data_IF_326288111804
#
_entry.id   IF_326288111804
#
_cell.length_a   1.000
_cell.length_b   1.000
_cell.length_c   1.000
_cell.angle_alpha   90.00
_cell.angle_beta   90.00
_cell.angle_gamma   90.00
#
_symmetry.space_group_name_H-M   'P 1'
#
loop_
_entity.id
_entity.type
_entity.pdbx_description
1 polymer ?
#
# COMPACT_ATOMS: atom_id res chain seq x y z
N UNK A 1 10.25 -5.89 20.33
CA UNK A 1 10.61 -4.52 21.07
C UNK A 1 12.21 -4.72 21.57
N UNK A 2 12.44 -5.94 21.81
CA UNK A 2 14.50 -5.77 22.23
C UNK A 2 14.67 -5.79 20.87
N UNK A 3 14.62 -6.03 19.68
CA UNK A 3 15.27 -6.34 18.38
C UNK A 3 14.89 -5.37 17.48
N UNK A 4 13.98 -4.38 17.50
CA UNK A 4 13.13 -3.30 16.46
C UNK A 4 12.81 -2.21 16.95
N UNK A 5 12.53 -2.13 18.59
CA UNK A 5 12.21 -0.62 18.97
C UNK A 5 13.41 -0.51 20.06
N UNK A 6 14.46 0.36 19.29
CA UNK A 6 15.25 0.34 20.14
C UNK A 6 15.00 1.63 21.56
N UNK A 7 13.84 2.92 21.04
CA UNK A 7 13.79 3.97 22.20
C UNK A 7 12.97 2.79 23.84
N UNK A 8 12.62 1.84 23.28
CA UNK A 8 12.44 1.10 24.69
C UNK A 8 13.19 0.28 25.52
N UNK A 9 13.90 0.50 26.62
CA UNK A 9 15.12 -0.04 27.05
C UNK A 9 15.10 -1.46 27.42
N UNK A 10 15.67 -2.34 27.22
CA UNK A 10 15.52 -3.79 27.71
C UNK A 10 14.78 -4.23 28.36
N UNK A 11 15.34 -3.70 29.82
CA UNK A 11 14.70 -4.37 30.86
C UNK A 11 12.97 -3.72 31.14
N UNK A 12 12.85 -2.59 30.78
CA UNK A 12 11.31 -1.99 30.70
C UNK A 12 10.25 -3.12 29.65
N UNK A 13 11.14 -3.62 28.55
CA UNK A 13 10.70 -4.54 26.86
C UNK A 13 10.48 -6.03 28.07
N UNK A 14 11.45 -6.57 28.89
CA UNK A 14 11.19 -7.73 29.71
C UNK A 14 10.03 -7.90 30.92
N UNK A 15 9.86 -6.58 31.21
CA UNK A 15 9.48 -6.57 32.73
C UNK A 15 7.84 -6.48 32.20
N UNK A 16 7.36 -5.62 30.87
CA UNK A 16 6.08 -5.20 30.96
C UNK A 16 6.10 -6.63 30.18
N UNK A 17 6.47 -7.39 29.13
CA UNK A 17 6.13 -8.56 28.80
C UNK A 17 5.70 -10.03 29.67
N UNK A 18 6.57 -9.76 31.14
CA UNK A 18 6.22 -10.79 32.10
C UNK A 18 5.30 -9.93 32.79
N UNK A 19 4.90 -8.87 33.05
CA UNK A 19 3.49 -8.51 33.22
C UNK A 19 2.26 -8.40 32.68
N UNK A 20 2.32 -9.01 31.22
CA UNK A 20 1.18 -9.45 29.97
C UNK A 20 1.07 -10.45 30.81
N UNK A 21 1.61 -11.49 31.08
CA UNK A 21 1.30 -13.07 31.67
C UNK A 21 0.47 -13.09 32.16
N UNK A 22 -0.12 -11.93 33.15
CA UNK A 22 -0.61 -12.28 34.32
C UNK A 22 -2.33 -12.14 33.50
N UNK A 23 -3.10 -10.57 32.93
CA UNK A 23 -4.08 -10.50 32.59
C UNK A 23 -4.35 -11.37 31.17
N UNK A 24 -3.53 -12.36 30.84
CA UNK A 24 -3.72 -13.63 29.46
C UNK A 24 -3.49 -14.31 30.24
N UNK A 25 -3.96 -14.96 31.34
CA UNK A 25 -4.72 -15.62 32.05
C UNK A 25 -3.16 -16.84 32.44
N UNK A 26 -1.84 -16.53 31.69
CA UNK A 26 -0.84 -17.39 31.58
C UNK A 26 0.23 -17.24 32.92
N UNK A 27 0.16 -16.81 34.39
CA UNK A 27 0.36 -16.09 35.33
C UNK A 27 1.69 -17.34 35.77
N UNK A 28 1.72 -18.55 35.26
CA UNK A 28 2.53 -19.42 35.21
C UNK A 28 3.42 -19.47 34.65
N UNK A 29 3.41 -19.17 33.31
CA UNK A 29 4.72 -18.76 32.62
C UNK A 29 5.58 -17.45 32.47
N UNK A 30 5.27 -16.35 33.80
CA UNK A 30 5.90 -15.50 33.94
C UNK A 30 7.54 -15.77 34.07
N UNK A 31 7.90 -16.66 35.18
CA UNK A 31 9.36 -17.12 35.32
C UNK A 31 9.86 -17.89 33.69
N UNK A 32 9.53 -18.64 32.79
CA UNK A 32 9.71 -18.42 31.69
C UNK A 32 9.91 -17.61 30.68
N UNK A 33 8.85 -16.76 30.70
CA UNK A 33 9.06 -15.56 29.60
C UNK A 33 10.29 -14.78 29.98
N UNK A 34 10.36 -14.16 31.34
CA UNK A 34 11.60 -13.75 31.83
C UNK A 34 12.51 -14.10 31.59
N UNK A 35 12.56 -15.41 32.02
CA UNK A 35 14.21 -16.24 31.27
C UNK A 35 14.59 -16.11 30.43
N UNK A 36 13.72 -16.65 29.26
CA UNK A 36 14.03 -16.37 27.65
C UNK A 36 14.16 -15.01 26.88
N UNK A 37 13.48 -13.88 27.46
CA UNK A 37 13.85 -12.62 27.59
C UNK A 37 15.37 -12.02 27.58
N UNK A 38 15.38 -12.09 29.11
CA UNK A 38 17.16 -12.02 29.54
C UNK A 38 17.99 -12.68 28.80
N UNK A 39 17.99 -13.89 28.62
CA UNK A 39 18.76 -14.74 28.09
C UNK A 39 18.89 -14.16 26.24
N UNK A 40 18.17 -13.90 25.58
CA UNK A 40 18.07 -13.06 24.22
C UNK A 40 19.13 -11.86 24.82
N UNK A 41 18.56 -10.93 25.74
CA UNK A 41 19.15 -9.72 26.19
C UNK A 41 20.95 -9.69 26.18
N UNK A 42 20.94 -10.80 26.86
CA UNK A 42 22.59 -11.48 27.23
C UNK A 42 23.79 -11.60 25.74
N UNK A 43 22.93 -12.09 25.05
CA UNK A 43 23.32 -12.76 23.63
C UNK A 43 23.43 -11.60 22.44
N UNK A 44 22.74 -10.37 22.73
CA UNK A 44 22.19 -9.88 21.75
C UNK A 44 23.17 -8.25 21.96
N UNK A 45 23.87 -8.06 20.79
CA UNK A 45 24.63 -6.79 20.27
C UNK A 45 23.85 -6.03 19.22
N UNK A 46 23.77 -4.66 19.38
CA UNK A 46 23.25 -3.38 17.94
C UNK A 46 24.48 -3.41 17.30
N UNK A 47 24.45 -3.43 16.19
CA UNK A 47 26.08 -3.00 15.37
C UNK A 47 24.87 -2.43 14.40
N UNK A 48 26.05 -1.33 13.98
CA UNK A 48 25.35 -0.36 12.65
C UNK A 48 26.77 -1.01 11.96
N UNK A 49 26.05 -1.80 10.35
CA UNK A 49 26.24 -1.73 9.08
C UNK A 49 25.98 -2.97 8.68
N UNK A 50 26.13 -3.42 7.83
CA UNK A 50 26.09 -4.70 6.48
C UNK A 50 27.92 -4.15 5.88
N UNK A 51 28.72 -5.28 5.59
CA UNK A 51 27.76 -6.82 5.33
C UNK A 51 28.17 -7.64 6.50
N UNK A 52 27.37 -8.48 7.26
CA UNK A 52 27.76 -9.07 8.08
C UNK A 52 28.70 -10.60 8.00
N UNK A 53 30.12 -10.47 8.33
CA UNK A 53 30.44 -11.41 8.46
C UNK A 53 30.21 -12.95 8.76
N UNK A 54 29.44 -12.64 9.37
CA UNK A 54 29.26 -14.21 10.60
C UNK A 54 27.34 -13.83 10.43
N UNK A 55 26.82 -14.31 8.66
CA UNK A 55 25.54 -13.78 8.54
C UNK A 55 23.85 -14.96 9.16
N UNK A 56 25.06 -16.07 10.00
CA UNK A 56 24.59 -16.88 10.67
C UNK A 56 23.75 -16.33 12.81
N UNK A 57 24.60 -15.20 12.78
CA UNK A 57 24.60 -14.61 14.35
C UNK A 57 23.41 -13.17 14.27
N UNK A 58 23.65 -12.74 12.82
CA UNK A 58 22.75 -11.51 12.69
C UNK A 58 21.29 -11.98 12.47
N UNK A 59 20.60 -10.83 12.70
CA UNK A 59 18.92 -10.43 12.21
C UNK A 59 19.12 -8.64 11.51
N UNK A 60 19.09 -8.95 10.39
CA UNK A 60 18.94 -8.15 9.50
C UNK A 60 17.39 -7.05 9.64
N UNK A 61 17.63 -6.03 10.39
CA UNK A 61 16.71 -4.73 10.41
C UNK A 61 16.02 -3.80 9.23
N UNK A 62 17.30 -3.73 8.71
CA UNK A 62 17.10 -2.83 7.86
C UNK A 62 18.61 -3.10 6.79
N UNK A 63 18.50 -2.19 5.64
CA UNK A 63 19.31 -2.54 4.62
C UNK A 63 21.27 -1.51 5.36
N UNK A 64 20.57 -1.03 6.26
CA UNK A 64 22.20 -0.37 7.23
C UNK A 64 22.19 -1.06 8.39
N UNK A 65 21.08 -2.33 8.86
CA UNK A 65 21.07 -2.21 10.22
C UNK A 65 21.20 -3.72 10.33
N UNK A 66 21.91 -4.48 11.51
CA UNK A 66 21.71 -5.62 12.01
C UNK A 66 21.87 -5.83 13.78
N UNK A 67 21.00 -6.58 14.14
CA UNK A 67 21.28 -7.40 15.52
C UNK A 67 21.74 -8.43 15.40
N UNK A 68 23.10 -8.82 16.32
CA UNK A 68 24.49 -9.78 16.18
C UNK A 68 24.25 -10.19 17.39
N UNK A 69 23.89 -11.42 17.28
CA UNK A 69 24.15 -12.72 18.29
C UNK A 69 25.34 -13.35 18.52
N UNK A 70 25.54 -13.53 19.88
CA UNK A 70 27.00 -14.27 20.33
C UNK A 70 27.04 -15.86 19.57
N UNK A 71 25.97 -15.99 19.46
CA UNK A 71 25.55 -17.90 19.26
C UNK A 71 24.44 -17.88 17.67
N UNK A 72 25.08 -18.48 17.12
CA UNK A 72 24.15 -18.97 15.54
C UNK A 72 22.68 -18.35 15.88
N UNK A 73 21.62 -17.85 15.15
CA UNK A 73 20.52 -17.82 15.75
C UNK A 73 19.78 -18.02 14.34
N UNK A 74 20.15 -18.03 13.03
CA UNK A 74 19.77 -18.21 11.47
C UNK A 74 20.57 -19.59 11.46
N UNK A 75 19.13 -20.31 10.10
CA UNK A 75 20.03 -21.58 9.21
C UNK A 75 21.30 -21.39 8.45
N UNK A 76 21.90 -22.10 8.32
CA UNK A 76 22.96 -21.98 7.22
C UNK A 76 22.43 -21.18 5.85
N UNK A 77 23.25 -20.08 5.54
CA UNK A 77 22.98 -19.63 4.19
C UNK A 77 22.89 -20.24 2.98
N UNK A 78 23.60 -21.48 2.82
CA UNK A 78 23.14 -22.83 2.07
C UNK A 78 21.88 -23.26 1.68
N UNK A 79 21.35 -23.27 3.29
CA UNK A 79 19.34 -23.42 3.16
C UNK A 79 19.02 -21.41 2.64
N UNK A 80 18.87 -21.64 1.45
CA UNK A 80 18.46 -19.98 1.31
C UNK A 80 17.40 -19.49 1.64
N UNK A 81 16.61 -20.39 1.21
CA UNK A 81 14.69 -19.84 1.60
C UNK A 81 14.76 -20.05 3.22
N UNK A 82 15.51 -20.94 3.76
CA UNK A 82 14.67 -20.92 4.87
C UNK A 82 15.97 -19.98 5.99
N UNK A 83 16.76 -19.02 5.12
CA UNK A 83 17.83 -18.40 5.87
C UNK A 83 17.10 -16.73 6.13
N UNK A 84 16.75 -17.06 4.64
CA UNK A 84 16.04 -15.17 4.03
C UNK A 84 14.52 -15.39 5.01
N UNK A 85 13.70 -16.20 5.44
CA UNK A 85 12.65 -16.56 6.20
C UNK A 85 12.86 -16.25 7.44
N UNK A 86 13.81 -16.62 8.00
CA UNK A 86 14.65 -16.38 9.54
C UNK A 86 14.76 -14.90 9.44
N UNK A 87 16.47 -14.63 8.78
CA UNK A 87 16.55 -13.57 8.75
C UNK A 87 15.70 -12.11 8.70
N UNK A 88 14.98 -12.30 7.38
CA UNK A 88 13.76 -11.08 7.36
C UNK A 88 12.40 -11.16 7.76
N UNK A 89 11.67 -12.45 8.32
CA UNK A 89 10.63 -12.38 9.14
C UNK A 89 10.01 -12.83 7.74
N UNK A 90 9.84 -13.76 6.75
CA UNK A 90 8.88 -14.02 5.82
C UNK A 90 8.73 -15.69 6.19
N UNK A 91 7.10 -15.99 5.55
CA UNK A 91 7.13 -17.51 5.49
C UNK A 91 7.71 -18.04 3.79
N UNK A 92 8.47 -18.86 4.23
CA UNK A 92 9.15 -19.53 3.21
C UNK A 92 9.01 -19.69 1.79
N UNK A 93 7.47 -19.85 2.06
CA UNK A 93 6.32 -20.02 0.60
C UNK A 93 6.49 -18.66 0.00
N UNK A 94 6.33 -17.72 0.56
CA UNK A 94 6.58 -16.72 -0.32
C UNK A 94 7.50 -16.21 -0.67
N UNK A 95 8.58 -16.42 -0.29
CA UNK A 95 10.14 -16.41 -0.73
C UNK A 95 10.25 -17.13 -2.20
N UNK A 96 10.10 -18.39 -1.70
CA UNK A 96 9.91 -19.24 -3.13
C UNK A 96 9.03 -18.98 -4.51
N UNK A 97 7.91 -18.47 -3.72
CA UNK A 97 6.90 -17.61 -4.65
C UNK A 97 7.36 -16.51 -5.61
N UNK A 98 8.01 -15.81 -4.87
CA UNK A 98 8.41 -14.31 -5.36
C UNK A 98 9.98 -14.47 -6.23
N UNK A 99 10.62 -15.74 -5.63
CA UNK A 99 12.15 -16.03 -6.33
C UNK A 99 11.62 -16.70 -7.71
N UNK A 100 10.85 -17.36 -7.57
CA UNK A 100 10.16 -18.34 -8.81
C UNK A 100 10.22 -17.33 -9.55
N UNK A 101 9.26 -15.69 -9.58
CA UNK A 101 8.77 -15.03 -10.17
C UNK A 101 9.64 -13.72 -10.64
N UNK A 102 10.10 -13.54 -10.08
CA UNK A 102 10.89 -12.31 -9.96
C UNK A 102 12.53 -12.58 -10.33
N UNK A 103 12.44 -13.97 -9.89
CA UNK A 103 14.32 -14.17 -10.07
C UNK A 103 15.08 -14.22 -8.39
N UNK A 104 16.08 -13.97 -8.10
CA UNK A 104 16.67 -14.51 -6.80
C UNK A 104 17.06 -12.73 -6.24
N UNK A 105 17.39 -11.91 -7.17
CA UNK A 105 17.48 -10.60 -6.92
C UNK A 105 16.63 -9.55 -6.62
N UNK A 106 15.64 -9.73 -7.70
CA UNK A 106 14.50 -8.93 -7.02
C UNK A 106 13.60 -9.33 -6.12
N UNK A 107 13.66 -10.69 -5.77
CA UNK A 107 13.11 -11.19 -4.66
C UNK A 107 13.84 -10.80 -3.34
N UNK A 108 15.21 -10.59 -3.41
CA UNK A 108 15.53 -10.18 -2.55
C UNK A 108 15.61 -8.84 -2.20
N UNK A 109 15.37 -8.05 -3.23
CA UNK A 109 15.12 -6.26 -3.37
C UNK A 109 14.11 -6.10 -2.45
N UNK A 110 12.73 -7.39 -2.59
CA UNK A 110 11.27 -6.88 -2.45
C UNK A 110 11.04 -7.25 -0.61
N UNK A 111 11.90 -8.11 -0.31
CA UNK A 111 11.96 -8.91 0.91
C UNK A 111 12.65 -7.69 1.31
N UNK A 112 13.82 -7.14 1.58
CA UNK A 112 14.68 -6.27 2.28
C UNK A 112 13.53 -4.78 2.44
N UNK A 113 13.21 -4.40 1.18
CA UNK A 113 12.66 -2.88 1.21
C UNK A 113 11.18 -2.95 1.63
N UNK A 114 10.11 -4.25 1.56
CA UNK A 114 9.34 -4.74 2.96
C UNK A 114 9.74 -4.35 3.95
N UNK A 115 11.27 -4.42 4.63
CA UNK A 115 11.13 -4.35 6.01
C UNK A 115 11.96 -2.88 6.39
N UNK A 116 12.21 -1.91 5.53
CA UNK A 116 12.17 -0.38 5.08
C UNK A 116 11.53 0.57 6.25
N UNK A 117 11.02 1.46 6.74
CA UNK A 117 10.61 2.25 7.41
C UNK A 117 9.85 2.91 5.57
N UNK A 118 8.43 2.82 5.84
CA UNK A 118 7.92 3.09 4.33
C UNK A 118 7.76 4.94 4.46
N UNK A 119 8.31 5.55 3.27
CA UNK A 119 8.71 6.89 2.98
C UNK A 119 7.02 7.47 3.27
N UNK A 120 6.75 8.59 3.70
CA UNK A 120 6.02 9.71 3.79
C UNK A 120 5.95 10.08 3.09
N UNK A 121 4.40 10.39 1.38
CA UNK A 121 4.34 10.94 0.98
C UNK A 121 3.21 11.80 1.07
N UNK A 122 3.20 13.37 0.14
CA UNK A 122 1.73 13.91 0.21
C UNK A 122 1.93 14.35 -1.30
N UNK A 123 1.15 14.65 -1.53
CA UNK A 123 0.45 14.70 -3.09
C UNK A 123 -0.07 16.19 -2.97
N UNK A 124 0.56 17.21 -3.59
CA UNK A 124 -0.39 18.62 -4.00
C UNK A 124 -1.50 18.59 -4.39
N UNK A 125 -2.64 19.37 -4.15
CA UNK A 125 -3.87 19.72 -4.85
C UNK A 125 -3.70 20.61 -5.64
N UNK A 126 -3.47 19.95 -7.15
CA UNK A 126 -3.45 20.85 -8.83
C UNK A 126 -4.23 22.16 -8.41
N UNK A 127 -5.67 22.38 -7.89
CA UNK A 127 -6.11 23.26 -7.73
C UNK A 127 -6.12 24.31 -6.95
N UNK A 128 -4.96 24.30 -6.05
CA UNK A 128 -4.42 25.41 -5.13
C UNK A 128 -2.76 25.49 -5.31
N UNK A 129 -2.67 24.60 -5.48
CA UNK A 129 -0.51 24.70 -4.98
C UNK A 129 -0.17 24.00 -5.91
N UNK A 130 1.17 24.40 -6.61
CA UNK A 130 2.12 23.38 -7.64
C UNK A 130 3.18 22.85 -6.14
N UNK A 131 3.19 21.46 -7.07
CA UNK A 131 4.75 20.91 -6.05
C UNK A 131 5.84 22.08 -5.56
N UNK A 132 6.34 22.68 -6.59
CA UNK A 132 7.33 23.56 -6.28
C UNK A 132 6.73 24.81 -5.15
N UNK A 133 5.76 25.11 -5.38
CA UNK A 133 4.75 25.97 -4.25
C UNK A 133 4.40 25.25 -3.06
N UNK A 134 4.29 23.97 -2.63
CA UNK A 134 4.15 23.57 -1.76
C UNK A 134 5.33 23.27 -1.07
N UNK A 135 6.14 22.58 -1.63
CA UNK A 135 7.85 22.18 -1.31
C UNK A 135 8.29 23.61 -0.54
N UNK A 136 8.16 24.61 -1.41
CA UNK A 136 9.37 26.05 -0.88
C UNK A 136 8.21 26.41 0.63
N UNK A 137 6.97 26.33 0.95
CA UNK A 137 6.17 26.95 1.88
C UNK A 137 6.48 25.93 2.70
N UNK A 138 6.78 24.66 2.68
CA UNK A 138 7.46 23.75 4.06
C UNK A 138 9.00 24.12 4.00
N UNK A 139 9.78 24.29 3.31
CA UNK A 139 11.41 24.68 3.80
C UNK A 139 11.23 25.83 4.42
N UNK A 140 10.11 26.93 3.95
CA UNK A 140 9.92 28.11 4.91
C UNK A 140 10.20 27.70 6.19
N UNK A 141 9.72 26.52 6.61
CA UNK A 141 8.93 25.95 8.02
C UNK A 141 10.55 24.73 8.25
N UNK A 142 11.62 24.96 7.68
CA UNK A 142 12.60 24.14 8.07
C UNK A 142 12.55 22.66 7.75
N UNK A 143 11.01 22.12 7.26
CA UNK A 143 10.45 20.78 6.82
C UNK A 143 11.53 20.82 5.40
N UNK A 144 12.16 19.62 4.97
CA UNK A 144 12.49 19.11 3.80
C UNK A 144 11.66 18.11 3.08
N UNK A 145 11.23 18.66 1.86
CA UNK A 145 10.06 17.84 0.84
C UNK A 145 10.97 17.61 -0.31
N UNK A 146 11.15 16.44 -0.29
CA UNK A 146 12.08 16.10 -1.75
C UNK A 146 10.73 15.42 -2.95
N UNK A 147 10.91 15.67 -4.41
CA UNK A 147 9.97 15.16 -5.02
C UNK A 147 10.09 13.74 -5.24
N UNK A 148 9.19 13.13 -5.06
CA UNK A 148 9.03 11.32 -5.40
C UNK A 148 10.05 11.12 -6.72
N UNK A 149 10.11 9.83 -6.98
CA UNK A 149 10.31 9.35 -8.13
C UNK A 149 9.51 9.13 -9.37
N UNK A 150 8.10 9.52 -9.18
CA UNK A 150 7.22 9.69 -10.03
C UNK A 150 7.05 11.34 -10.58
N UNK A 151 7.71 12.01 -9.50
CA UNK A 151 7.31 13.65 -9.60
C UNK A 151 5.75 14.31 -9.27
N UNK A 152 4.86 12.81 -9.15
CA UNK A 152 3.43 13.16 -8.61
C UNK A 152 3.40 13.90 -7.78
N UNK A 153 4.29 13.73 -6.41
CA UNK A 153 4.18 13.61 -4.67
C UNK A 153 5.91 14.03 -4.37
N UNK A 154 5.67 14.78 -2.68
CA UNK A 154 6.62 14.63 -2.00
C UNK A 154 7.04 13.97 -0.91
N UNK A 155 8.43 13.28 -0.86
CA UNK A 155 8.39 12.95 0.40
C UNK A 155 9.23 13.82 1.09
N UNK A 156 8.66 13.72 2.73
CA UNK A 156 8.11 14.72 4.16
C UNK A 156 8.85 13.36 4.95
N UNK A 157 9.39 14.28 5.94
CA UNK A 157 10.31 13.45 7.14
C UNK A 157 8.55 12.32 7.79
N UNK A 158 9.34 11.14 7.93
CA UNK A 158 8.40 10.14 8.54
C UNK A 158 7.97 10.21 9.56
N UNK A 159 8.23 10.99 10.52
CA UNK A 159 8.07 11.21 11.82
C UNK A 159 7.17 12.87 12.00
N UNK A 160 7.00 13.63 11.00
CA UNK A 160 6.03 14.67 10.53
C UNK A 160 4.97 14.21 10.96
N UNK A 161 4.31 15.49 11.96
CA UNK A 161 3.04 15.48 12.05
C UNK A 161 1.96 16.28 10.98
N UNK A 162 1.26 15.49 10.61
CA UNK A 162 0.54 15.85 8.90
C UNK A 162 -0.08 16.92 8.89
N UNK A 163 -1.27 16.97 10.23
CA UNK A 163 -1.59 17.81 10.82
C UNK A 163 -1.30 19.13 11.19
N UNK A 164 -0.21 19.15 11.60
CA UNK A 164 1.30 20.42 11.67
C UNK A 164 1.23 20.95 10.42
N UNK A 165 1.52 20.32 9.44
CA UNK A 165 2.45 20.97 8.39
C UNK A 165 1.57 22.22 7.66
N UNK A 166 2.15 23.38 7.14
CA UNK A 166 1.76 24.26 6.33
C UNK A 166 1.09 23.52 5.60
N UNK A 167 -0.02 24.35 4.87
CA UNK A 167 -1.16 24.00 3.91
C UNK A 167 -2.38 22.62 3.96
N UNK A 168 -1.90 21.61 5.36
CA UNK A 168 -3.09 21.18 5.55
C UNK A 168 -4.17 21.23 6.06
N UNK A 169 -4.20 22.37 6.84
CA UNK A 169 -6.06 22.82 7.01
C UNK A 169 -6.68 23.43 6.25
N UNK A 170 -5.32 23.87 5.32
CA UNK A 170 -5.80 24.63 3.85
C UNK A 170 -5.89 23.88 2.58
N UNK A 171 -5.90 22.45 2.70
CA UNK A 171 -6.11 21.21 1.56
C UNK A 171 -5.25 21.71 0.41
N UNK A 172 -4.13 22.14 0.91
CA UNK A 172 -2.73 22.41 -0.21
C UNK A 172 -2.20 20.95 -0.88
N UNK A 173 -2.44 19.66 0.00
CA UNK A 173 -2.11 18.36 -0.14
C UNK A 173 -2.98 17.11 0.23
N UNK A 174 -2.78 16.10 -0.19
CA UNK A 174 -3.43 15.19 0.28
C UNK A 174 -1.90 13.62 0.65
N UNK A 175 -2.79 13.43 2.10
CA UNK A 175 -1.38 12.38 2.07
C UNK A 175 -1.47 10.80 1.33
N UNK A 176 -0.62 10.77 0.27
CA UNK A 176 -1.32 9.73 -0.51
C UNK A 176 0.30 8.85 -0.95
N UNK A 177 0.15 7.58 -0.91
CA UNK A 177 1.36 7.07 -1.30
C UNK A 177 1.59 7.30 -3.18
N UNK A 178 3.03 7.23 -3.15
CA UNK A 178 3.77 7.58 -4.83
C UNK A 178 2.85 7.04 -5.58
N UNK A 179 3.44 5.34 -5.27
CA UNK A 179 2.87 4.81 -6.88
C UNK A 179 1.10 4.94 -6.50
N UNK A 180 0.45 5.17 -5.58
CA UNK A 180 -1.13 5.07 -5.61
C UNK A 180 -1.70 6.70 -6.27
N UNK A 181 -0.58 7.49 -6.28
CA UNK A 181 -0.61 8.89 -6.85
C UNK A 181 -1.17 8.75 -8.50
N UNK A 182 -0.04 7.52 -8.98
CA UNK A 182 -0.31 7.15 -10.48
C UNK A 182 -1.52 7.16 -10.95
N UNK A 183 -2.43 6.46 -10.28
CA UNK A 183 -3.86 5.68 -10.40
C UNK A 183 -4.42 6.66 -11.56
N UNK A 184 -5.07 8.14 -10.83
CA UNK A 184 -5.78 8.72 -11.25
C UNK A 184 -5.18 9.15 -12.53
N UNK A 185 -3.63 9.68 -12.51
CA UNK A 185 -3.36 9.98 -14.44
C UNK A 185 -3.24 8.92 -15.22
N UNK A 186 -3.22 7.51 -14.79
CA UNK A 186 -3.31 6.31 -15.92
C UNK A 186 -4.91 6.11 -16.49
N UNK A 187 -5.52 6.67 -15.55
CA UNK A 187 -7.40 6.87 -15.67
C UNK A 187 -7.51 8.15 -16.93
N UNK A 188 -6.53 9.20 -16.72
CA UNK A 188 -7.34 10.30 -17.57
C UNK A 188 -8.40 10.78 -17.46
N UNK A 189 -9.02 11.01 -16.84
CA UNK A 189 -10.14 11.54 -16.19
C UNK A 189 -10.32 12.98 -17.53
N UNK A 190 -11.16 13.40 -17.59
CA UNK A 190 -11.58 14.79 -18.43
C UNK A 190 -12.34 15.36 -17.40
N UNK A 191 -12.18 17.08 -17.74
CA UNK A 191 -13.81 17.96 -17.28
C UNK A 191 -14.68 17.78 -17.64
N UNK A 192 -15.52 17.76 -17.05
CA UNK A 192 -16.64 17.34 -17.35
C UNK A 192 -17.47 16.21 -17.31
N UNK A 193 -16.57 14.94 -17.09
CA UNK A 193 -17.27 13.79 -16.87
C UNK A 193 -17.55 13.47 -16.02
N UNK A 194 -18.47 12.30 -16.76
CA UNK A 194 -19.06 11.47 -14.98
C UNK A 194 -17.99 9.61 -14.30
N UNK A 195 -17.63 10.48 -13.59
CA UNK A 195 -16.24 9.18 -12.89
C UNK A 195 -17.17 8.32 -11.89
N UNK A 196 -17.02 7.08 -11.51
CA UNK A 196 -17.57 6.21 -10.17
C UNK A 196 -16.15 5.78 -10.15
N UNK A 197 -16.16 5.85 -8.53
CA UNK A 197 -14.50 4.94 -8.00
C UNK A 197 -15.48 4.32 -6.76
N UNK A 198 -15.28 2.92 -7.09
CA UNK A 198 -15.70 1.75 -6.32
C UNK A 198 -14.77 1.49 -5.41
N UNK A 199 -14.87 1.45 -4.30
CA UNK A 199 -14.15 0.98 -2.54
C UNK A 199 -13.42 2.30 -2.81
N UNK A 200 -13.65 3.64 -2.84
CA UNK A 200 -13.31 4.76 -3.02
C UNK A 200 -12.68 5.28 -1.78
N UNK A 201 -12.66 4.78 -0.74
CA UNK A 201 -12.37 5.21 0.43
C UNK A 201 -10.51 4.64 0.77
N UNK A 202 -9.76 5.85 1.59
CA UNK A 202 -10.24 7.29 2.10
C UNK A 202 -10.36 7.89 1.34
N UNK A 203 -10.82 8.34 -0.39
CA UNK A 203 -10.98 9.25 -1.12
C UNK A 203 -9.85 9.69 -1.56
N UNK A 204 -8.49 8.79 -1.59
CA UNK A 204 -6.74 10.00 -2.07
C UNK A 204 -7.26 9.93 -3.67
N UNK A 205 -7.52 8.86 -4.51
CA UNK A 205 -7.66 8.13 -5.94
C UNK A 205 -9.16 9.27 -6.39
N UNK A 206 -10.17 9.52 -5.84
CA UNK A 206 -10.98 9.88 -5.97
C UNK A 206 -10.61 11.82 -6.35
N UNK A 207 -10.45 12.12 -5.11
CA UNK A 207 -10.03 13.37 -5.11
C UNK A 207 -8.81 13.78 -6.40
N UNK A 208 -7.81 13.12 -6.23
CA UNK A 208 -7.23 13.43 -7.71
C UNK A 208 -7.32 13.44 -8.58
N UNK A 209 -8.40 12.54 -8.69
CA UNK A 209 -9.24 12.25 -10.13
C UNK A 209 -10.02 13.79 -10.50
N UNK A 210 -10.68 14.20 -9.37
CA UNK A 210 -11.05 15.85 -9.35
C UNK A 210 -10.66 16.54 -9.35
N UNK A 211 -8.94 16.46 -9.15
CA UNK A 211 -8.08 17.85 -9.14
C UNK A 211 -7.87 17.58 -11.14
N UNK A 212 -7.35 16.16 -11.28
CA UNK A 212 -7.68 16.18 -13.20
C UNK A 212 -8.79 16.67 -13.82
N UNK A 213 -9.97 16.24 -12.95
CA UNK A 213 -10.99 17.12 -13.91
C UNK A 213 -10.92 18.82 -13.44
N UNK A 214 -10.50 19.11 -12.98
CA UNK A 214 -10.42 20.93 -12.95
C UNK A 214 -11.75 21.05 -11.59
N UNK A 215 -11.90 19.92 -10.71
CA UNK A 215 -13.40 20.47 -10.11
C UNK A 215 -14.72 20.64 -10.69
N UNK A 216 -14.57 19.82 -12.64
CA UNK A 216 -15.85 20.11 -13.14
C UNK A 216 -16.12 18.53 -13.64
N UNK A 217 -17.45 18.45 -13.87
CA UNK A 217 -18.18 17.08 -13.68
C UNK A 217 -18.69 16.37 -12.44
N UNK A 218 -18.45 15.35 -12.18
CA UNK A 218 -19.90 14.25 -11.65
C UNK A 218 -18.28 12.89 -11.21
N UNK A 219 -18.24 12.68 -9.71
CA UNK A 219 -17.41 11.79 -9.08
C UNK A 219 -18.39 11.34 -8.27
N UNK A 220 -18.89 9.72 -8.63
CA UNK A 220 -19.64 9.37 -7.70
C UNK A 220 -18.56 7.95 -6.61
N UNK A 221 -18.51 8.65 -4.81
CA UNK A 221 -17.39 7.84 -4.77
C UNK A 221 -18.31 6.30 -3.28
N UNK A 222 -17.78 5.08 -4.07
CA UNK A 222 -18.71 4.17 -3.71
C UNK A 222 -17.92 3.22 -2.52
N UNK A 223 -18.48 3.16 -1.58
CA UNK A 223 -17.82 2.24 -0.24
C UNK A 223 -18.86 1.60 0.55
N UNK A 224 -18.59 1.01 1.05
CA UNK A 224 -19.58 -0.36 1.82
C UNK A 224 -19.76 -0.45 3.32
N UNK A 225 -18.53 0.75 3.69
CA UNK A 225 -18.36 1.49 5.22
C UNK A 225 -18.92 2.61 5.30
N UNK A 226 -19.92 2.88 6.38
CA UNK A 226 -19.81 4.62 6.19
C UNK A 226 -18.74 5.27 6.64
N UNK A 227 -18.53 4.64 7.68
CA UNK A 227 -17.44 5.05 8.72
C UNK A 227 -16.01 5.70 7.84
N UNK A 228 -15.47 4.95 6.96
CA UNK A 228 -14.21 4.99 5.66
C UNK A 228 -14.87 5.81 4.85
N UNK A 229 -16.35 5.65 4.00
CA UNK A 229 -17.32 6.96 3.34
C UNK A 229 -16.88 8.47 4.03
N UNK A 230 -17.45 8.65 5.32
CA UNK A 230 -17.33 9.88 5.83
C UNK A 230 -15.72 10.67 5.52
N UNK A 231 -14.50 9.37 5.83
CA UNK A 231 -12.87 10.18 5.35
C UNK A 231 -13.34 10.40 3.96
N UNK A 232 -14.09 10.16 2.86
CA UNK A 232 -14.20 10.72 1.72
C UNK A 232 -14.70 12.16 1.60
N UNK A 233 -15.80 12.24 2.16
CA UNK A 233 -16.47 13.86 2.67
C UNK A 233 -15.23 14.48 3.49
N UNK A 234 -14.57 14.22 4.26
CA UNK A 234 -13.74 15.30 5.26
C UNK A 234 -13.06 15.36 4.08
N UNK A 235 -12.20 14.79 3.39
CA UNK A 235 -11.33 14.70 2.46
C UNK A 235 -11.55 15.88 1.64
N UNK A 236 -12.38 15.79 0.81
CA UNK A 236 -13.51 16.92 -0.41
C UNK A 236 -13.10 17.88 0.15
N UNK A 237 -14.19 17.71 1.44
CA UNK A 237 -14.38 19.00 2.08
C UNK A 237 -12.94 20.18 2.11
N UNK A 238 -11.97 19.41 2.74
CA UNK A 238 -10.95 19.76 3.54
C UNK A 238 -9.76 20.19 2.25
N UNK A 239 -10.19 19.53 0.73
CA UNK A 239 -9.23 19.83 -0.39
C UNK A 239 -9.93 20.87 -1.30
N UNK A 240 -11.49 21.33 -0.70
CA UNK A 240 -12.33 22.61 -1.59
C UNK A 240 -12.60 21.72 -2.92
N UNK A 241 -12.90 20.34 -2.85
CA UNK A 241 -13.32 19.53 -3.99
C UNK A 241 -15.03 18.99 -3.70
N UNK A 242 -15.64 20.24 -4.80
CA UNK A 242 -17.40 19.95 -4.85
C UNK A 242 -17.88 18.93 -5.63
N UNK A 243 -17.02 18.35 -6.38
CA UNK A 243 -17.47 17.84 -7.60
C UNK A 243 -17.39 16.16 -6.92
N UNK A 244 -17.67 15.72 -5.71
CA UNK A 244 -18.00 14.12 -5.34
C UNK A 244 -19.15 14.09 -4.47
N UNK A 245 -18.99 13.19 -4.39
CA UNK A 245 -20.93 12.73 -4.06
C UNK A 245 -20.38 11.14 -3.50
N UNK A 246 -20.56 10.76 -2.26
CA UNK A 246 -20.68 9.67 -1.31
C UNK A 246 -21.69 8.59 -1.80
N UNK A 247 -21.87 7.60 -1.60
CA UNK A 247 -22.79 6.38 -2.01
C UNK A 247 -22.29 5.46 -1.07
N UNK A 248 -23.22 4.73 -0.03
CA UNK A 248 -23.06 3.65 0.34
C UNK A 248 -23.63 2.57 0.01
N UNK A 249 -22.50 1.46 -0.54
CA UNK A 249 -23.50 0.39 -0.49
C UNK A 249 -22.45 -0.37 -1.40
N UNK A 250 -22.62 -1.46 -1.76
CA UNK A 250 -21.71 -2.75 -1.99
C UNK A 250 -21.04 -2.10 -3.56
N UNK A 251 -20.27 -2.60 -3.90
CA UNK A 251 -19.39 -1.55 -4.99
C UNK A 251 -20.14 -2.40 -6.41
N UNK A 252 -20.30 -4.13 -6.14
CA UNK A 252 -20.63 -4.51 -7.53
C UNK A 252 -21.92 -4.41 -7.76
N UNK A 253 -22.76 -4.43 -7.04
CA UNK A 253 -24.46 -4.35 -6.51
C UNK A 253 -24.56 -2.41 -7.24
N UNK A 254 -24.22 -1.89 -6.64
CA UNK A 254 -24.06 -0.46 -6.74
C UNK A 254 -23.86 -0.11 -8.41
N UNK A 255 -22.54 -0.72 -9.22
CA UNK A 255 -22.39 -0.82 -10.66
C UNK A 255 -23.38 -1.26 -11.72
N UNK A 256 -23.13 -2.48 -10.96
CA UNK A 256 -25.10 -3.25 -11.90
C UNK A 256 -25.86 -2.17 -11.84
N UNK A 257 -26.43 -1.73 -10.64
CA UNK A 257 -27.17 -0.85 -11.47
C UNK A 257 -27.63 0.23 -12.05
N UNK A 258 -26.39 0.67 -12.55
CA UNK A 258 -26.25 1.89 -13.48
C UNK A 258 -25.42 1.34 -14.69
N UNK A 259 -26.01 0.39 -15.49
CA UNK A 259 -25.31 0.18 -16.67
C UNK A 259 -25.25 1.11 -17.26
N UNK A 260 -23.77 1.39 -18.29
CA UNK A 260 -23.05 1.63 -19.66
C UNK A 260 -23.29 3.85 -18.86
N UNK A 261 -23.61 3.91 -17.53
CA UNK A 261 -23.69 5.31 -16.92
C UNK A 261 -22.51 5.95 -16.96
N UNK A 262 -21.41 5.49 -16.43
CA UNK A 262 -20.26 6.31 -16.22
C UNK A 262 -19.34 6.26 -17.73
N UNK A 263 -18.83 7.64 -17.75
CA UNK A 263 -17.39 8.04 -18.90
C UNK A 263 -16.34 6.84 -18.23
N UNK A 264 -16.03 7.52 -17.15
CA UNK A 264 -14.73 6.90 -16.03
C UNK A 264 -15.41 5.81 -15.25
N UNK A 265 -14.27 4.82 -15.23
CA UNK A 265 -14.72 3.70 -13.93
C UNK A 265 -13.36 3.52 -13.28
N UNK A 266 -12.97 4.00 -11.93
CA UNK A 266 -11.96 3.54 -11.16
C UNK A 266 -12.38 2.42 -10.36
N UNK A 267 -11.95 1.47 -10.18
CA UNK A 267 -11.42 0.14 -8.76
C UNK A 267 -10.51 0.07 -8.60
N UNK A 268 -10.27 0.47 -7.66
CA UNK A 268 -8.91 0.29 -6.54
C UNK A 268 -9.77 -0.84 -5.66
N UNK A 269 -9.44 -2.51 -5.96
CA UNK A 269 -9.87 -3.56 -5.90
C UNK A 269 -9.32 -3.90 -4.47
N UNK A 270 -10.18 -4.33 -3.20
CA UNK A 270 -9.72 -4.97 -2.39
C UNK A 270 -8.63 -6.25 -2.41
N UNK A 271 -7.34 -6.10 -2.44
CA UNK A 271 -6.83 -7.18 -2.18
C UNK A 271 -5.74 -7.81 -1.08
N UNK A 272 -4.98 -8.53 -1.53
CA UNK A 272 -3.81 -9.60 -0.56
C UNK A 272 -3.26 -8.24 0.08
N UNK A 273 -2.70 -7.27 -0.65
CA UNK A 273 -1.76 -6.22 -0.20
C UNK A 273 -0.41 -6.99 0.07
N UNK A 274 -0.21 -7.93 -1.28
CA UNK A 274 1.54 -7.81 -1.42
C UNK A 274 2.69 -7.03 -1.76
N UNK A 275 2.16 -5.88 -2.11
CA UNK A 275 2.83 -4.37 -2.66
C UNK A 275 3.46 -4.00 -1.70
N UNK A 276 2.39 -3.91 -0.79
CA UNK A 276 2.25 -2.81 0.90
C UNK A 276 2.72 -3.43 2.30
N UNK A 277 3.75 -4.62 1.89
CA UNK A 277 4.12 -5.17 3.29
C UNK A 277 5.02 -4.08 4.24
N UNK A 278 5.38 -3.45 3.53
CA UNK A 278 6.32 -2.43 4.80
C UNK A 278 5.11 -1.27 5.06
N UNK A 279 3.95 -1.36 5.24
CA UNK A 279 3.23 -0.49 5.48
C UNK A 279 2.16 -1.48 6.86
N UNK A 280 2.12 -2.80 6.40
CA UNK A 280 1.52 -3.73 6.66
C UNK A 280 1.86 -5.06 6.86
N UNK A 281 3.00 -4.79 7.95
CA UNK A 281 3.87 -6.44 8.52
C UNK A 281 2.96 -7.75 8.87
N UNK A 282 1.99 -7.33 9.13
CA UNK A 282 1.45 -8.50 9.85
C UNK A 282 0.80 -9.14 8.90
N UNK A 283 0.54 -8.89 7.56
CA UNK A 283 -0.24 -9.25 6.79
C UNK A 283 0.69 -10.76 5.85
N UNK A 284 1.76 -10.01 5.62
CA UNK A 284 2.86 -11.42 5.61
C UNK A 284 3.21 -13.14 6.12
N UNK A 285 2.10 -12.95 7.51
CA UNK A 285 1.95 -13.75 8.74
C UNK A 285 0.30 -14.47 8.10
N UNK A 286 -0.32 -13.86 7.53
CA UNK A 286 -1.88 -14.08 7.18
C UNK A 286 -2.22 -14.37 5.60
N UNK A 287 -1.04 -14.42 5.18
CA UNK A 287 -1.18 -14.39 3.38
C UNK A 287 -1.15 -16.24 3.29
N UNK A 288 -2.03 -16.49 2.61
CA UNK A 288 -2.21 -18.04 2.03
C UNK A 288 -2.17 -17.68 0.74
N UNK A 289 -1.67 -18.45 -0.31
CA UNK A 289 -2.58 -19.10 -1.63
C UNK A 289 -3.87 -18.85 -1.98
N UNK A 290 -5.17 -19.51 -0.92
CA UNK A 290 -5.95 -19.54 -0.46
C UNK A 290 -6.86 -17.60 -0.59
N UNK A 291 -5.82 -17.08 0.52
CA UNK A 291 -5.88 -15.36 0.63
C UNK A 291 -6.20 -14.87 -0.72
N UNK A 292 -4.99 -15.10 -1.42
CA UNK A 292 -4.97 -14.34 -2.93
C UNK A 292 -6.48 -15.69 -3.57
N UNK A 293 -6.59 -15.85 -3.86
CA UNK A 293 -7.56 -16.74 -4.60
C UNK A 293 -8.79 -16.55 -4.18
N UNK A 294 -9.08 -15.64 -2.93
CA UNK A 294 -10.34 -15.59 -2.76
C UNK A 294 -10.21 -13.47 -2.57
N UNK A 295 -9.11 -13.15 -2.94
CA UNK A 295 -8.72 -11.59 -3.38
C UNK A 295 -9.76 -11.68 -4.92
N UNK A 296 -8.77 -12.55 -5.60
CA UNK A 296 -8.76 -12.63 -7.10
C UNK A 296 -10.09 -13.36 -7.51
N UNK A 297 -11.11 -13.74 -6.56
CA UNK A 297 -12.57 -14.32 -7.03
C UNK A 297 -13.46 -12.72 -6.85
N UNK A 298 -13.08 -12.04 -5.73
CA UNK A 298 -13.82 -10.44 -5.18
C UNK A 298 -13.44 -9.72 -6.44
N UNK A 299 -12.66 -9.85 -6.56
CA UNK A 299 -11.95 -8.41 -7.72
C UNK A 299 -12.46 -9.05 -8.92
N UNK A 300 -12.94 -10.41 -9.12
CA UNK A 300 -13.37 -10.51 -10.73
C UNK A 300 -14.69 -10.21 -10.90
N UNK A 301 -15.50 -10.79 -9.61
CA UNK A 301 -16.81 -9.79 -9.29
C UNK A 301 -16.73 -8.27 -9.70
N UNK A 302 -15.90 -7.83 -8.82
CA UNK A 302 -16.37 -5.81 -9.15
C UNK A 302 -15.93 -5.63 -10.47
N UNK A 303 -14.66 -6.11 -10.94
CA UNK A 303 -14.29 -6.02 -12.32
C UNK A 303 -15.40 -6.16 -13.48
N UNK A 304 -16.34 -7.21 -13.30
CA UNK A 304 -16.82 -7.64 -14.38
C UNK A 304 -18.00 -6.56 -13.82
N UNK A 305 -18.84 -6.14 -12.91
CA UNK A 305 -19.98 -4.78 -12.83
C UNK A 305 -18.78 -4.05 -13.01
N UNK A 306 -17.87 -3.31 -12.69
CA UNK A 306 -16.85 -2.24 -12.97
C UNK A 306 -17.40 -1.94 -15.24
N UNK A 307 -17.10 -3.03 -15.78
CA UNK A 307 -17.08 -3.06 -17.16
C UNK A 307 -19.03 -2.55 -17.83
N UNK A 308 -19.84 -3.05 -16.47
CA UNK A 308 -20.88 -3.49 -16.61
C UNK A 308 -21.59 -1.90 -17.34
N UNK A 309 -21.24 -1.02 -15.86
CA UNK A 309 -21.27 0.41 -15.49
C UNK A 309 -20.98 1.35 -16.44
N UNK A 310 -19.16 1.16 -17.32
CA UNK A 310 -18.61 2.00 -17.66
C UNK A 310 -19.34 2.04 -19.33
N UNK A 311 -19.68 3.04 -20.15
CA UNK A 311 -20.33 3.49 -21.39
C UNK A 311 -19.58 3.05 -22.48
N UNK A 312 -20.09 2.82 -23.48
CA UNK A 312 -19.72 2.50 -24.65
C UNK A 312 -18.49 3.57 -25.22
N UNK A 313 -17.48 3.77 -25.65
CA UNK A 313 -16.51 4.32 -25.80
C UNK A 313 -15.45 4.84 -24.31
N UNK A 314 -16.11 4.41 -23.13
CA UNK A 314 -15.50 4.73 -21.83
C UNK A 314 -14.48 4.13 -21.28
N UNK A 315 -13.65 4.22 -20.47
CA UNK A 315 -12.58 3.59 -19.60
C UNK A 315 -12.85 3.27 -18.11
N UNK A 316 -12.47 2.12 -17.98
CA UNK A 316 -12.12 1.62 -16.43
C UNK A 316 -10.27 1.59 -16.17
N UNK A 317 -10.43 1.51 -14.76
CA UNK A 317 -8.92 1.47 -14.57
C UNK A 317 -9.37 0.26 -13.18
N UNK A 318 -8.58 -0.55 -13.39
CA UNK A 318 -8.39 -1.40 -12.54
C UNK A 318 -7.35 -1.60 -11.97
N UNK A 319 -6.87 -1.56 -10.48
CA UNK A 319 -5.86 -1.01 -9.72
C UNK A 319 -5.88 -2.27 -8.06
N UNK A 320 -4.42 -2.42 -7.72
CA UNK A 320 -4.52 -2.92 -7.32
C UNK A 320 -3.34 -3.12 -6.01
N UNK A 321 -2.82 -2.73 -4.70
CA UNK A 321 -1.91 -2.75 -3.79
C UNK A 321 -1.11 -4.32 -3.75
N UNK A 322 -1.54 -5.31 -4.85
CA UNK A 322 -0.85 -6.81 -4.63
C UNK A 322 -0.02 -6.60 -6.00
N UNK A 323 1.09 -7.31 -5.91
CA UNK A 323 2.03 -7.73 -6.65
C UNK A 323 1.65 -8.96 -7.30
N UNK A 324 0.57 -9.86 -7.19
CA UNK A 324 0.19 -11.17 -7.49
C UNK A 324 -0.14 -11.11 -8.52
N UNK A 325 -0.20 -11.93 -9.79
CA UNK A 325 -0.80 -12.10 -10.89
C UNK A 325 -2.02 -12.57 -10.82
N UNK A 326 -2.42 -13.42 -10.02
CA UNK A 326 -3.77 -14.29 -9.69
C UNK A 326 -4.81 -13.06 -9.73
N UNK A 327 -4.12 -11.72 -7.89
CA UNK A 327 -4.94 -10.73 -8.40
C UNK A 327 -5.08 -9.91 -9.74
N UNK A 328 -4.10 -9.54 -10.71
CA UNK A 328 -3.83 -8.76 -11.45
C UNK A 328 -4.07 -9.42 -13.07
N UNK A 329 -3.09 -10.07 -13.50
CA UNK A 329 -3.59 -10.17 -15.07
C UNK A 329 -4.03 -11.33 -15.18
N UNK A 330 -4.64 -12.01 -14.20
CA UNK A 330 -5.28 -13.49 -14.49
C UNK A 330 -6.52 -12.50 -14.27
N UNK A 331 -6.84 -12.14 -13.03
CA UNK A 331 -8.14 -11.21 -13.23
C UNK A 331 -8.73 -10.37 -14.72
N UNK A 332 -8.21 -9.37 -14.95
CA UNK A 332 -8.18 -8.68 -16.23
C UNK A 332 -8.36 -9.74 -17.66
N UNK A 333 -7.37 -10.73 -17.12
CA UNK A 333 -7.43 -11.59 -18.67
C UNK A 333 -8.80 -12.55 -18.74
N UNK A 334 -9.67 -12.54 -17.74
CA UNK A 334 -10.85 -13.54 -17.47
C UNK A 334 -11.66 -12.66 -17.97
N UNK A 335 -11.78 -11.05 -17.05
CA UNK A 335 -13.07 -10.02 -17.34
C UNK A 335 -12.92 -10.33 -19.47
N UNK A 336 -11.62 -9.69 -19.25
CA UNK A 336 -11.67 -9.20 -21.20
C UNK A 336 -12.78 -10.49 -21.64
N UNK A 337 -12.13 -12.23 -21.22
CA UNK A 337 -13.03 -12.92 -22.01
C UNK A 337 -14.34 -12.71 -21.73
N UNK A 338 -15.39 -12.54 -21.05
CA UNK A 338 -16.24 -12.36 -20.73
C UNK A 338 -16.92 -11.09 -21.64
N UNK A 339 -16.35 -10.00 -22.09
CA UNK A 339 -16.96 -8.27 -22.07
C UNK A 339 -16.20 -8.18 -23.80
N UNK A 340 -16.01 -9.18 -24.33
CA UNK A 340 -15.26 -9.01 -25.59
C UNK A 340 -15.42 -7.45 -26.29
N UNK A 341 -16.21 -6.96 -25.95
CA UNK A 341 -16.56 -5.06 -25.98
C UNK A 341 -15.42 -4.32 -25.94
N UNK A 342 -14.69 -5.25 -24.38
CA UNK A 342 -13.58 -4.23 -23.89
C UNK A 342 -12.21 -4.92 -24.18
N UNK A 343 -11.23 -4.08 -24.28
CA UNK A 343 -9.80 -4.10 -24.77
C UNK A 343 -9.03 -3.32 -23.61
N UNK A 344 -7.84 -4.41 -23.32
CA UNK A 344 -6.80 -3.61 -22.10
C UNK A 344 -6.08 -3.09 -23.47
N UNK A 345 -5.79 -1.45 -22.83
CA UNK A 345 -4.84 -0.57 -23.06
C UNK A 345 -3.71 -0.61 -23.47
N UNK A 346 -3.78 -1.14 -21.58
CA UNK A 346 -2.02 -0.37 -20.99
C UNK A 346 -2.59 -1.10 -20.10
N UNK A 347 -1.41 -1.75 -19.28
CA UNK A 347 -0.78 -2.28 -18.04
C UNK A 347 0.59 -1.82 -17.57
N UNK A 348 0.39 -1.83 -16.10
CA UNK A 348 1.47 -1.56 -15.95
C UNK A 348 1.60 -2.02 -14.12
N UNK A 349 2.95 -2.50 -13.95
CA UNK A 349 3.40 -2.82 -12.32
C UNK A 349 4.24 -2.04 -11.67
N UNK A 350 4.65 -1.32 -10.83
CA UNK A 350 5.34 -0.82 -9.88
C UNK A 350 5.49 -1.91 -8.81
N UNK A 351 6.80 -2.02 -8.44
CA UNK A 351 7.18 -2.62 -7.31
C UNK A 351 7.87 -1.92 -6.36
N UNK A 352 7.43 -2.12 -5.29
CA UNK A 352 8.38 -1.28 -3.84
C UNK A 352 9.41 -0.90 -4.15
N UNK A 353 9.83 0.61 -3.99
CA UNK A 353 10.94 0.74 -3.99
C UNK A 353 11.77 1.25 -2.50
N UNK A 354 12.94 1.29 -2.49
CA UNK A 354 13.58 2.04 -0.73
C UNK A 354 12.95 3.69 -1.14
N UNK A 355 13.69 4.50 -1.78
CA UNK A 355 12.71 5.97 -2.54
C UNK A 355 12.00 5.68 -2.79
N UNK A 356 10.56 5.09 -3.31
CA UNK A 356 9.88 4.82 -3.98
C UNK A 356 8.28 4.56 -3.42
N UNK A 357 7.30 4.91 -4.23
CA UNK A 357 6.04 3.90 -3.25
C UNK A 357 6.13 3.00 -2.99
N UNK A 358 5.06 2.38 -2.57
CA UNK A 358 4.69 0.96 -2.44
C UNK A 358 4.48 0.21 -3.84
N UNK A 359 4.02 -1.13 -3.19
CA UNK A 359 3.59 -1.54 -4.93
C UNK A 359 2.21 -1.98 -5.34
N UNK A 360 2.15 -1.23 -6.67
CA UNK A 360 0.93 -1.36 -7.38
C UNK A 360 0.82 -2.26 -8.60
N UNK A 361 -0.08 -2.67 -9.00
CA UNK A 361 -0.45 -2.98 -10.49
C UNK A 361 -1.74 -1.94 -11.32
N UNK A 362 -1.86 -2.19 -12.40
CA UNK A 362 -2.68 -1.19 -12.68
C UNK A 362 -3.07 -1.58 -14.30
N UNK A 363 -4.71 -1.89 -14.63
CA UNK A 363 -4.73 -2.29 -15.91
C UNK A 363 -6.20 -0.92 -16.40
N UNK A 364 -5.56 -0.79 -17.72
CA UNK A 364 -6.10 0.53 -17.97
C UNK A 364 -6.84 -0.38 -19.42
N UNK A 365 -8.34 -0.57 -19.21
CA UNK A 365 -9.45 -0.99 -20.19
C UNK A 365 -10.15 -0.04 -20.91
N UNK A 366 -10.70 -0.36 -21.94
CA UNK A 366 -11.41 0.66 -22.98
C UNK A 366 -12.79 -0.42 -23.46
N UNK A 367 -13.79 0.31 -23.58
CA UNK A 367 -15.17 -0.14 -23.88
C UNK A 367 -15.18 0.54 -25.71
N UNK A 368 -14.94 -0.53 -26.49
CA UNK A 368 -15.79 0.01 -27.46
C UNK A 368 -16.46 1.31 -27.75
N UNK A 369 -16.65 2.18 -28.67
CA UNK A 369 -17.51 2.62 -29.17
C UNK A 369 -18.85 1.47 -29.74
N UNK A 370 -20.35 1.48 -29.92
CA UNK A 370 -21.29 0.89 -30.19
C UNK A 370 -20.86 1.76 -31.78
N UNK A 371 -20.99 0.35 -33.00
CA UNK A 371 -20.87 0.83 -34.21
C UNK A 371 -22.13 0.92 -34.75
#
# INVERSE_FOLDING_TARGET
>A
QLIYQERIPAHAAVDESVRLTKPMGKARAAGFVNAVLRSVTRELTVEATAPVERPRHALIISASRCCVFRRPVLPSPEQETAYLAAALSFPEWLIARWRKRFGAKTAHELLTVSNEPAPLFIRPNALKVTRDGLANALGEEGIIATPSPSGLTLAVPAHAKIEELPGFAEGWFMVQDDSSAAVAPFLDPRPGETLLDLCAAPGGKACHAAELMENRGRILAVDNDPRRLSMVNENALRLDIGVIAGAEGEGALFARSHPASFDRVLLDAPCSNTGVLRRRVEVRWRLSDRVIADCARQQAVLLDAALHAVRPGGTVVYSTCSIEPEENEAVVRKALTRHPDCTRERSQQLLPAPDGGDGITMARIRRSEER
#
